data_IF_785759808236
#
_entry.id   IF_785759808236
#
_cell.length_a   1.000
_cell.length_b   1.000
_cell.length_c   1.000
_cell.angle_alpha   90.00
_cell.angle_beta   90.00
_cell.angle_gamma   90.00
#
_symmetry.space_group_name_H-M   'P 1'
#
loop_
_entity.id
_entity.type
_entity.pdbx_description
1 polymer ?
#
# COMPACT_ATOMS: atom_id res chain seq x y z
N UNK A 1 3.27 -1.77 -12.19
CA UNK A 1 3.26 -2.52 -10.76
C UNK A 1 2.06 -3.13 -10.99
N UNK A 2 2.45 -4.98 -10.86
CA UNK A 2 0.64 -5.79 -10.63
C UNK A 2 0.31 -5.91 -9.36
N UNK A 3 -1.14 -5.49 -8.83
CA UNK A 3 -1.00 -5.93 -7.02
C UNK A 3 -1.97 -6.88 -7.14
N UNK A 4 -2.96 -7.00 -8.40
CA UNK A 4 -4.18 -8.67 -7.97
C UNK A 4 -3.58 -9.63 -7.59
N UNK A 5 -4.12 -10.42 -6.63
CA UNK A 5 -3.67 -11.50 -6.14
C UNK A 5 -2.39 -11.20 -4.95
N UNK A 6 -1.72 -10.50 -5.15
CA UNK A 6 -0.75 -9.93 -4.52
C UNK A 6 -0.69 -9.79 -2.44
N UNK A 7 -0.04 -10.38 -1.31
CA UNK A 7 -0.06 -9.91 -0.41
C UNK A 7 0.74 -8.22 0.13
N UNK A 8 -0.01 -7.69 0.30
CA UNK A 8 0.71 -6.10 0.81
C UNK A 8 0.92 -5.75 2.27
N UNK A 9 1.99 -5.52 2.81
CA UNK A 9 2.02 -5.45 4.27
C UNK A 9 2.74 -3.85 3.83
N UNK A 10 1.38 -3.26 5.09
CA UNK A 10 1.88 -1.85 5.70
C UNK A 10 2.56 -1.70 6.89
N UNK A 11 4.17 -0.81 6.63
CA UNK A 11 4.48 -0.59 7.67
C UNK A 11 5.14 0.37 7.81
N UNK A 12 5.17 1.50 8.77
CA UNK A 12 5.29 2.80 9.32
C UNK A 12 3.79 3.25 9.51
N UNK A 13 4.07 4.80 10.58
CA UNK A 13 2.21 5.80 10.32
C UNK A 13 2.20 6.09 9.41
N UNK A 14 1.01 5.58 9.08
CA UNK A 14 -0.27 5.72 8.00
C UNK A 14 -0.73 7.23 8.37
N UNK A 15 -1.23 7.92 7.80
CA UNK A 15 -2.45 8.36 8.28
C UNK A 15 -3.51 7.57 8.46
N UNK A 16 -4.38 7.83 9.44
CA UNK A 16 -5.51 6.77 10.32
C UNK A 16 -6.79 6.59 9.01
N UNK A 17 -7.07 7.37 7.84
CA UNK A 17 -8.05 6.76 7.35
C UNK A 17 -7.56 5.76 5.59
N UNK A 18 -6.92 4.52 6.00
CA UNK A 18 -6.60 4.16 4.99
C UNK A 18 -7.44 2.59 4.39
N UNK A 19 -8.87 2.93 4.99
CA UNK A 19 -10.16 2.27 4.72
C UNK A 19 -10.28 2.12 3.38
N UNK A 20 -10.37 3.36 2.55
CA UNK A 20 -10.59 3.37 1.18
C UNK A 20 -9.32 2.38 0.31
N UNK A 21 -8.17 2.75 0.76
CA UNK A 21 -6.88 1.76 -0.31
C UNK A 21 -7.28 0.36 0.39
N UNK A 22 -7.25 0.31 1.53
CA UNK A 22 -7.36 -1.57 1.77
C UNK A 22 -9.01 -1.89 1.19
N UNK A 23 -9.47 -1.29 1.20
CA UNK A 23 -11.19 -1.75 0.33
C UNK A 23 -10.53 -1.84 -1.12
N UNK A 24 -9.92 -0.67 -1.61
CA UNK A 24 -9.38 -1.38 -3.02
C UNK A 24 -8.85 -2.11 -3.27
N UNK A 25 -7.39 -2.41 -2.52
CA UNK A 25 -6.81 -3.57 -2.37
C UNK A 25 -7.54 -4.97 -2.53
N UNK A 26 -8.36 -5.24 -1.65
CA UNK A 26 -9.72 -5.96 -1.86
C UNK A 26 -10.46 -6.63 -3.07
N UNK A 27 -10.68 -5.45 -3.53
CA UNK A 27 -11.57 -5.80 -4.81
C UNK A 27 -11.13 -6.08 -6.24
N UNK A 28 -9.60 -5.87 -5.66
CA UNK A 28 -8.23 -6.34 -6.98
C UNK A 28 -7.55 -7.74 -6.87
N UNK A 29 -8.38 -7.89 -5.54
CA UNK A 29 -7.91 -9.71 -5.15
C UNK A 29 -6.93 -9.91 -4.55
N UNK A 30 -5.95 -8.62 -3.63
CA UNK A 30 -5.32 -8.04 -3.33
C UNK A 30 -5.79 -8.69 -1.93
N UNK A 31 -4.14 -9.35 -0.73
CA UNK A 31 -4.96 -9.35 0.36
C UNK A 31 -3.63 -7.64 1.35
N UNK A 32 -3.95 -7.80 2.39
CA UNK A 32 -3.14 -6.98 3.21
C UNK A 32 -3.12 -7.41 4.51
N UNK A 33 -1.52 -7.07 5.20
CA UNK A 33 -1.52 -6.87 6.49
C UNK A 33 -0.52 -5.98 7.20
N UNK A 34 -0.88 -5.37 7.93
CA UNK A 34 -0.24 -4.55 9.06
C UNK A 34 1.02 -5.11 9.84
N UNK A 35 1.12 -6.33 9.34
CA UNK A 35 2.58 -7.46 9.75
C UNK A 35 3.21 -7.31 8.66
N UNK A 36 4.19 -6.46 8.13
CA UNK A 36 5.21 -6.23 7.40
C UNK A 36 6.22 -7.37 7.60
N UNK A 37 6.55 -7.93 8.82
CA UNK A 37 7.59 -9.13 9.22
C UNK A 37 6.56 -10.29 8.63
N UNK A 38 6.23 -10.58 8.04
CA UNK A 38 4.71 -12.15 7.94
C UNK A 38 5.99 -11.94 6.76
N UNK A 39 6.59 -13.08 5.93
CA UNK A 39 7.28 -13.78 5.50
C UNK A 39 6.75 -14.27 3.96
N UNK A 40 5.13 -13.99 3.66
CA UNK A 40 4.26 -14.30 2.28
C UNK A 40 3.76 -12.65 1.81
N UNK A 41 4.41 -11.49 2.44
CA UNK A 41 4.33 -10.49 1.36
C UNK A 41 4.77 -10.24 0.28
N UNK A 42 4.18 -10.09 -0.29
CA UNK A 42 4.64 -9.61 -2.09
C UNK A 42 5.63 -8.28 -2.17
N UNK A 43 4.88 -7.14 -1.75
CA UNK A 43 5.10 -6.08 -1.39
C UNK A 43 4.75 -5.47 -0.33
N UNK A 44 5.90 -4.45 0.14
CA UNK A 44 5.34 -3.43 0.94
C UNK A 44 5.76 -2.33 0.93
N UNK A 45 4.27 -1.61 1.72
CA UNK A 45 3.72 -0.18 1.43
C UNK A 45 4.80 0.60 2.49
N UNK A 46 5.23 1.59 2.58
CA UNK A 46 6.43 2.13 3.26
C UNK A 46 5.61 3.57 3.58
N UNK A 47 5.59 4.39 4.51
CA UNK A 47 5.37 5.82 5.06
C UNK A 47 6.12 7.06 4.15
N UNK A 48 7.26 6.22 4.45
CA UNK A 48 8.46 7.01 4.12
C UNK A 48 9.59 6.21 4.06
N UNK A 49 9.96 6.71 2.29
CA UNK A 49 10.58 5.34 2.01
C UNK A 49 12.60 5.72 2.21
N UNK A 50 12.70 6.92 2.59
CA UNK A 50 14.01 6.98 3.13
C UNK A 50 14.34 6.68 4.46
N UNK A 51 13.01 5.94 5.13
CA UNK A 51 13.26 5.06 6.63
C UNK A 51 13.90 4.39 6.92
N UNK A 52 14.31 3.58 7.86
CA UNK A 52 14.87 2.14 7.88
C UNK A 52 13.91 1.01 7.66
N UNK A 53 12.61 1.12 7.75
CA UNK A 53 11.41 0.27 6.98
C UNK A 53 11.82 -0.12 5.94
N UNK A 54 12.18 0.89 4.63
CA UNK A 54 12.46 0.38 3.59
C UNK A 54 13.31 -0.32 3.29
N UNK A 55 15.01 0.28 3.78
CA UNK A 55 15.54 -0.23 3.98
C UNK A 55 16.27 -2.04 4.05
N UNK A 56 15.24 -2.17 5.32
CA UNK A 56 14.56 -3.68 5.73
C UNK A 56 14.01 -4.34 4.35
N UNK A 57 13.00 -3.52 4.54
CA UNK A 57 12.25 -4.72 3.31
C UNK A 57 12.92 -4.76 1.92
N UNK A 58 14.15 -3.82 1.52
CA UNK A 58 14.55 -3.76 0.36
C UNK A 58 16.19 -4.96 -0.21
N UNK A 59 16.55 -5.05 1.24
CA UNK A 59 17.55 -5.78 1.85
C UNK A 59 17.11 -7.14 1.98
N UNK A 60 15.78 -7.51 2.11
CA UNK A 60 15.02 -8.95 2.03
C UNK A 60 14.38 -9.06 0.49
N UNK A 61 14.81 -8.13 -0.38
CA UNK A 61 14.45 -8.63 -1.91
C UNK A 61 13.03 -8.26 -2.25
N UNK A 62 12.34 -7.61 -1.05
CA UNK A 62 11.06 -7.19 -1.07
C UNK A 62 10.79 -5.99 -2.28
N UNK A 63 9.72 -5.91 -3.09
CA UNK A 63 8.91 -4.70 -3.94
C UNK A 63 8.97 -4.03 -2.42
N UNK A 64 9.38 -2.43 -2.19
CA UNK A 64 9.05 -1.37 -1.74
C UNK A 64 8.36 -0.07 -2.13
N UNK A 65 6.79 0.29 -2.13
CA UNK A 65 6.38 1.06 -2.38
C UNK A 65 5.74 2.28 -1.24
N UNK A 66 5.88 3.45 -1.97
CA UNK A 66 5.04 4.36 -0.69
C UNK A 66 3.65 4.38 -0.76
N UNK A 67 2.82 4.86 -0.13
CA UNK A 67 1.19 4.97 0.04
C UNK A 67 1.51 6.07 -1.66
N UNK A 68 1.79 6.94 -1.61
CA UNK A 68 1.47 7.68 -2.46
C UNK A 68 1.76 6.93 -3.77
N UNK A 69 2.58 6.16 -4.00
CA UNK A 69 2.63 5.41 -5.49
C UNK A 69 1.93 4.45 -5.74
N UNK A 70 1.16 4.11 -4.33
CA UNK A 70 0.28 2.64 -4.42
C UNK A 70 -1.22 3.34 -4.55
N UNK A 71 -1.58 4.23 -4.09
CA UNK A 71 -2.63 5.37 -4.43
C UNK A 71 -3.21 5.95 -5.87
N UNK A 72 -1.51 6.78 -6.26
CA UNK A 72 -1.82 6.63 -7.69
C UNK A 72 -2.04 5.40 -8.40
N UNK A 73 -0.87 4.10 -8.12
CA UNK A 73 -1.53 3.25 -9.30
C UNK A 73 -3.20 2.94 -8.99
N UNK A 74 -3.44 2.72 -7.87
CA UNK A 74 -4.87 2.33 -7.41
C UNK A 74 -6.15 3.11 -8.06
N UNK A 75 -5.78 5.21 -8.22
CA UNK A 75 -6.63 5.39 -8.89
C UNK A 75 -6.80 5.44 -10.83
N UNK A 76 -5.53 4.44 -11.11
CA UNK A 76 -5.66 4.20 -12.35
C UNK A 76 -6.33 3.13 -12.94
N UNK A 77 -6.49 1.84 -12.00
CA UNK A 77 -7.19 0.95 -12.18
C UNK A 77 -7.98 0.73 -11.84
N UNK A 78 -8.42 1.94 -10.66
CA UNK A 78 -9.98 1.83 -10.15
C UNK A 78 -10.83 2.69 -10.93
N UNK A 79 -12.10 2.23 -10.96
CA UNK A 79 -13.36 2.90 -11.23
C UNK A 79 -13.63 4.41 -11.27
N UNK A 80 -13.63 5.55 -11.75
CA UNK A 80 -13.71 6.79 -11.60
C UNK A 80 -14.11 7.19 -10.42
N UNK A 81 -15.16 6.94 -10.08
CA UNK A 81 -16.14 7.10 -8.88
C UNK A 81 -15.48 6.77 -7.57
N UNK A 82 -14.18 5.96 -7.48
CA UNK A 82 -13.93 5.40 -6.07
C UNK A 82 -12.39 6.46 -5.85
N UNK A 83 -11.84 7.01 -6.96
CA UNK A 83 -10.91 7.77 -7.10
C UNK A 83 -10.59 8.95 -5.88
N UNK A 84 -11.96 10.03 -5.06
CA UNK A 84 -11.81 10.76 -4.69
C UNK A 84 -11.52 10.00 -3.53
N UNK A 85 -12.03 9.19 -3.10
CA UNK A 85 -12.35 8.53 -1.65
C UNK A 85 -10.76 7.95 -1.29
N UNK A 86 -9.58 7.47 -2.55
CA UNK A 86 -8.40 7.21 -2.73
C UNK A 86 -7.51 8.36 -2.37
N UNK A 87 -7.66 9.09 -2.99
CA UNK A 87 -7.13 10.63 -2.79
C UNK A 87 -7.13 11.46 -1.21
N UNK A 88 -8.45 10.85 -0.63
CA UNK A 88 -8.33 11.36 0.59
C UNK A 88 -7.67 11.07 1.87
N UNK A 89 -7.73 9.52 1.41
CA UNK A 89 -6.43 8.84 2.60
C UNK A 89 -5.32 9.15 2.38
N UNK A 90 -4.74 10.03 1.68
CA UNK A 90 -3.14 10.91 1.76
C UNK A 90 -3.78 12.23 2.17
N UNK A 91 -4.43 13.00 2.20
CA UNK A 91 -4.94 13.98 2.85
C UNK A 91 -5.20 14.28 4.36
N UNK A 92 -5.52 13.24 4.92
CA UNK A 92 -5.68 12.93 6.43
C UNK A 92 -4.60 13.04 6.96
N UNK A 93 -3.97 14.62 7.72
CA UNK A 93 -2.98 14.69 8.75
C UNK A 93 -3.25 14.90 10.18
#
# INVERSE_FOLDING_TARGET
MEIAGKKVGFRGRFPSDLDPVKFELLQLGARYTDDARDAAVDLVVVADPGAAPAGQARARGLAVVSLRELVDHLVTVAPAGRVPNLRRALRAK
#
